data_IF_543200848595
#
_entry.id   IF_543200848595
#
_cell.length_a   1.000
_cell.length_b   1.000
_cell.length_c   1.000
_cell.angle_alpha   90.00
_cell.angle_beta   90.00
_cell.angle_gamma   90.00
#
_symmetry.space_group_name_H-M   'P 1'
#
loop_
_entity.id
_entity.type
_entity.pdbx_description
1 polymer ?
#
# COMPACT_ATOMS: atom_id res chain seq x y z
N UNK A 1 15.50 47.46 -13.91
CA UNK A 1 14.49 46.82 -14.05
C UNK A 1 13.91 45.27 -14.15
N UNK A 2 13.74 44.31 -13.47
CA UNK A 2 13.22 43.08 -13.67
C UNK A 2 14.39 41.77 -14.22
N UNK A 3 15.25 41.57 -13.15
CA UNK A 3 14.97 39.86 -13.00
C UNK A 3 14.48 39.19 -11.99
N UNK A 4 13.23 38.39 -12.94
CA UNK A 4 12.35 37.53 -11.88
C UNK A 4 11.99 36.28 -12.81
N UNK A 5 13.09 35.07 -12.76
CA UNK A 5 12.93 33.93 -13.32
C UNK A 5 11.37 33.26 -12.41
N UNK A 6 10.44 33.09 -12.70
CA UNK A 6 9.42 32.09 -12.15
C UNK A 6 9.84 30.80 -12.39
N UNK A 7 9.94 29.54 -10.93
CA UNK A 7 10.75 28.45 -10.32
C UNK A 7 9.37 27.37 -10.62
N UNK A 8 7.71 27.76 -10.88
CA UNK A 8 7.24 27.42 -10.36
C UNK A 8 6.02 26.33 -11.14
N UNK A 9 6.33 26.04 -12.29
CA UNK A 9 5.98 25.30 -13.76
C UNK A 9 6.38 23.96 -13.73
N UNK A 10 7.88 23.76 -13.76
CA UNK A 10 8.57 22.42 -13.70
C UNK A 10 8.43 21.22 -12.28
N UNK A 11 8.02 21.38 -11.72
CA UNK A 11 7.54 19.85 -10.76
C UNK A 11 5.90 19.46 -11.08
N UNK A 12 5.13 19.85 -11.92
CA UNK A 12 3.68 19.54 -11.77
C UNK A 12 3.62 18.53 -13.07
N UNK A 13 4.54 18.10 -13.67
CA UNK A 13 4.16 17.43 -14.94
C UNK A 13 5.08 15.77 -14.20
N UNK A 14 6.06 15.41 -13.67
CA UNK A 14 6.83 14.78 -13.26
C UNK A 14 6.09 13.39 -12.37
N UNK A 15 5.20 14.19 -11.93
CA UNK A 15 4.50 13.35 -10.92
C UNK A 15 3.28 12.78 -11.54
N UNK A 16 3.05 13.12 -12.75
CA UNK A 16 1.77 12.68 -13.59
C UNK A 16 2.39 11.22 -14.67
N UNK A 17 3.55 11.05 -14.18
CA UNK A 17 3.30 9.69 -15.14
C UNK A 17 3.96 8.43 -14.58
N UNK A 18 3.55 8.60 -13.21
CA UNK A 18 3.62 7.19 -12.14
C UNK A 18 1.81 7.19 -12.34
N UNK A 19 1.44 7.60 -12.97
CA UNK A 19 -0.13 7.22 -12.58
C UNK A 19 -0.76 6.49 -14.07
N UNK A 20 -0.11 5.12 -14.05
CA UNK A 20 -0.80 4.05 -14.10
C UNK A 20 -1.75 3.74 -12.93
N UNK A 21 -2.46 4.66 -12.87
CA UNK A 21 -3.66 4.78 -11.78
C UNK A 21 -4.05 3.16 -11.19
N UNK A 22 -3.79 2.79 -9.80
CA UNK A 22 -4.54 1.38 -9.34
C UNK A 22 -5.91 1.78 -9.81
N UNK A 23 -6.41 0.84 -10.75
CA UNK A 23 -7.85 1.23 -10.92
C UNK A 23 -9.11 0.00 -10.73
N UNK A 24 -10.04 0.07 -9.84
CA UNK A 24 -11.30 -0.88 -9.37
C UNK A 24 -11.44 -1.42 -10.69
N UNK A 25 -11.36 -3.03 -11.27
CA UNK A 25 -12.19 -3.48 -12.05
C UNK A 25 -13.55 -3.56 -12.25
N UNK A 26 -14.26 -3.32 -11.03
CA UNK A 26 -15.84 -3.51 -10.93
C UNK A 26 -16.25 -2.34 -11.02
N UNK A 27 -15.86 -1.39 -10.43
CA UNK A 27 -16.61 -0.29 -10.43
C UNK A 27 -15.86 0.96 -10.80
N UNK A 28 -14.72 0.93 -11.71
CA UNK A 28 -13.86 2.00 -11.59
C UNK A 28 -13.60 3.12 -11.21
N UNK A 29 -13.31 2.87 -9.71
CA UNK A 29 -12.69 3.45 -8.71
C UNK A 29 -10.84 3.56 -8.78
N UNK A 30 -10.30 4.93 -8.80
CA UNK A 30 -8.89 5.27 -8.98
C UNK A 30 -8.61 6.37 -7.77
N UNK A 31 -9.54 6.21 -6.75
CA UNK A 31 -8.91 7.75 -5.79
C UNK A 31 -8.53 6.70 -4.07
N UNK A 32 -9.25 5.73 -4.13
CA UNK A 32 -9.01 4.75 -2.13
C UNK A 32 -9.14 3.66 -2.62
N UNK A 33 -8.21 3.09 -1.71
CA UNK A 33 -7.73 1.36 -1.66
C UNK A 33 -7.71 1.29 -0.51
N UNK A 34 -8.00 0.11 0.12
CA UNK A 34 -7.89 -0.89 1.76
C UNK A 34 -7.21 -1.53 1.09
N UNK A 35 -5.89 -0.89 2.11
CA UNK A 35 -4.91 -2.17 2.23
C UNK A 35 -4.86 -2.65 4.04
N UNK A 36 -5.68 -4.12 3.84
CA UNK A 36 -5.52 -4.75 5.12
C UNK A 36 -4.20 -5.89 5.31
N UNK A 37 -3.72 -5.45 6.13
CA UNK A 37 -2.42 -6.48 7.16
C UNK A 37 -3.40 -7.50 8.19
N UNK A 38 -2.37 -8.59 7.91
CA UNK A 38 -3.07 -9.35 9.36
C UNK A 38 -1.87 -10.07 10.03
N UNK A 39 -1.87 -10.00 11.54
CA UNK A 39 -0.50 -9.69 11.82
C UNK A 39 -0.67 -11.20 12.75
N UNK A 40 -0.22 -12.18 13.08
CA UNK A 40 -0.56 -13.39 14.04
C UNK A 40 0.63 -13.84 14.41
N UNK A 41 0.04 -13.75 16.49
CA UNK A 41 0.79 -14.20 17.26
C UNK A 41 0.71 -15.14 17.82
N UNK A 42 1.20 -16.61 18.04
CA UNK A 42 0.94 -17.58 18.47
C UNK A 42 1.52 -17.45 20.01
N UNK A 43 0.72 -17.96 21.17
CA UNK A 43 0.66 -17.72 22.64
C UNK A 43 0.95 -19.42 23.16
N UNK A 44 1.92 -19.85 23.67
CA UNK A 44 2.01 -20.87 23.84
C UNK A 44 1.57 -20.94 25.73
N UNK A 45 1.40 -21.91 26.22
CA UNK A 45 0.74 -21.61 27.54
C UNK A 45 1.92 -23.23 28.10
N UNK A 46 3.01 -22.88 28.83
CA UNK A 46 3.93 -23.82 29.46
C UNK A 46 4.51 -23.36 31.06
N UNK A 47 3.20 -23.69 31.77
CA UNK A 47 3.73 -23.64 33.12
C UNK A 47 2.68 -22.18 33.36
N UNK A 48 3.42 -21.33 34.59
CA UNK A 48 3.12 -20.58 35.23
C UNK A 48 3.02 -19.04 34.17
N UNK A 49 3.59 -18.83 32.61
CA UNK A 49 3.91 -18.13 31.65
C UNK A 49 3.49 -18.47 30.85
N UNK A 50 2.96 -17.63 29.81
CA UNK A 50 2.28 -16.95 28.79
C UNK A 50 3.35 -16.74 27.94
N UNK A 51 3.74 -17.53 26.80
CA UNK A 51 5.27 -16.95 25.95
C UNK A 51 4.56 -17.05 24.50
N UNK A 52 4.84 -15.49 24.17
CA UNK A 52 4.39 -15.00 22.66
C UNK A 52 5.73 -15.38 21.75
N UNK A 53 5.30 -16.20 20.56
CA UNK A 53 6.14 -16.93 19.77
C UNK A 53 5.99 -15.60 18.46
N UNK A 54 6.96 -15.01 18.19
CA UNK A 54 6.84 -13.99 17.16
C UNK A 54 6.66 -14.42 15.99
N UNK A 55 5.91 -14.28 15.16
CA UNK A 55 6.12 -14.39 13.56
C UNK A 55 6.19 -13.21 13.40
N UNK A 56 7.52 -12.85 12.74
CA UNK A 56 7.93 -11.45 12.12
C UNK A 56 7.10 -10.85 11.43
N UNK A 57 6.24 -11.80 10.23
CA UNK A 57 5.57 -10.98 9.04
C UNK A 57 4.32 -11.45 9.00
N UNK A 58 3.68 -10.20 8.67
CA UNK A 58 2.06 -10.54 8.39
C UNK A 58 1.82 -11.40 7.40
N UNK A 59 0.81 -12.55 7.66
CA UNK A 59 0.50 -13.52 7.03
C UNK A 59 0.01 -13.37 6.03
N UNK A 60 -1.14 -11.98 6.29
CA UNK A 60 -1.77 -11.66 4.93
C UNK A 60 -2.14 -10.52 4.58
N UNK A 61 -2.46 -9.87 3.20
CA UNK A 61 -1.81 -8.48 2.68
C UNK A 61 -2.96 -9.10 1.79
N UNK A 62 -4.13 -7.78 1.66
CA UNK A 62 -5.10 -7.66 1.05
C UNK A 62 -5.29 -6.43 0.22
N UNK A 63 -5.79 -6.23 -0.83
CA UNK A 63 -5.54 -4.84 -1.44
C UNK A 63 -7.42 -4.68 -1.70
N UNK A 64 -8.26 -3.98 -1.76
CA UNK A 64 -9.47 -3.81 -1.58
C UNK A 64 -9.80 -2.78 -2.41
N UNK A 65 -10.89 -2.33 -2.99
CA UNK A 65 -11.20 -1.18 -3.55
C UNK A 65 -12.17 -0.47 -2.00
N UNK A 66 -12.09 0.33 -2.01
CA UNK A 66 -13.02 0.84 -1.03
C UNK A 66 -14.21 1.24 -1.09
N UNK A 67 -14.69 1.48 -2.53
CA UNK A 67 -15.84 1.40 -3.18
C UNK A 67 -16.65 0.49 -2.87
N UNK A 68 -16.52 -0.98 -3.13
CA UNK A 68 -17.11 -1.87 -3.86
C UNK A 68 -16.74 -3.36 -3.14
N UNK A 69 -15.50 -2.99 -2.30
CA UNK A 69 -15.22 -4.58 -1.73
C UNK A 69 -14.35 -5.29 -2.72
N UNK A 70 -14.48 -4.94 -4.20
CA UNK A 70 -13.81 -6.03 -4.84
C UNK A 70 -12.10 -5.80 -4.54
N UNK A 71 -11.78 -7.62 -4.34
CA UNK A 71 -10.21 -7.66 -4.32
C UNK A 71 -9.51 -7.31 -5.83
N UNK A 72 -8.06 -6.50 -5.18
CA UNK A 72 -7.17 -6.35 -5.94
C UNK A 72 -6.66 -6.81 -6.43
N UNK A 73 -6.03 -7.92 -7.38
CA UNK A 73 -4.90 -8.84 -7.63
C UNK A 73 -3.35 -7.80 -7.10
N UNK A 74 -3.02 -8.18 -6.14
CA UNK A 74 -2.07 -6.92 -5.62
C UNK A 74 -0.54 -7.84 -6.78
N UNK A 75 -0.73 -9.39 -7.04
CA UNK A 75 0.35 -9.58 -7.84
C UNK A 75 0.62 -8.83 -9.14
N UNK A 76 -0.75 -8.70 -9.60
CA UNK A 76 -0.92 -7.92 -11.40
C UNK A 76 -0.20 -6.45 -11.33
N UNK A 77 0.22 -5.85 -10.10
CA UNK A 77 0.25 -4.54 -10.34
C UNK A 77 1.37 -4.12 -10.53
N UNK A 78 2.32 -3.08 -11.00
CA UNK A 78 3.80 -2.68 -11.53
C UNK A 78 4.15 -3.10 -10.18
N UNK A 79 5.53 -3.61 -10.88
CA UNK A 79 6.53 -3.62 -9.85
C UNK A 79 7.01 -2.99 -8.95
N UNK A 80 6.97 -1.48 -9.00
CA UNK A 80 7.58 0.26 -8.55
C UNK A 80 6.29 0.43 -7.33
N UNK A 81 5.23 0.25 -8.03
CA UNK A 81 3.73 0.36 -7.54
C UNK A 81 3.94 -0.44 -6.01
N UNK A 82 4.01 -1.75 -6.24
CA UNK A 82 3.75 -3.24 -5.31
C UNK A 82 4.77 -2.45 -3.90
N UNK A 83 5.97 -2.50 -4.75
CA UNK A 83 7.76 -1.85 -3.72
C UNK A 83 6.94 -0.54 -3.04
N UNK A 84 6.74 0.09 -3.24
CA UNK A 84 5.94 1.21 -2.77
C UNK A 84 5.11 1.13 -1.52
N UNK A 85 4.16 0.60 -1.97
CA UNK A 85 2.97 -0.15 -1.28
C UNK A 85 3.68 -0.68 0.15
N UNK A 86 4.43 -1.60 -0.02
CA UNK A 86 4.90 -2.46 0.92
C UNK A 86 5.66 -1.64 1.97
N UNK A 87 6.33 -0.99 1.26
CA UNK A 87 7.57 0.49 2.31
C UNK A 87 6.27 1.08 2.97
N UNK A 88 5.29 1.55 2.46
CA UNK A 88 4.38 2.18 3.22
C UNK A 88 3.37 1.65 4.28
N UNK A 89 3.43 0.49 4.11
CA UNK A 89 2.91 0.07 5.04
C UNK A 89 3.75 -0.85 6.37
N UNK A 90 4.66 -0.80 6.36
CA UNK A 90 5.55 -0.76 7.03
C UNK A 90 5.88 -2.81 7.21
N UNK A 91 5.73 -3.01 5.60
CA UNK A 91 5.63 -4.69 5.58
C UNK A 91 6.90 -5.25 5.66
N UNK A 92 7.69 -4.98 6.13
CA UNK A 92 9.35 -5.55 6.05
C UNK A 92 9.34 -6.83 6.70
#
# INVERSE_FOLDING_TARGET
>A
MLAASDPSTFDRDERSHLFMGLTCPNCGNERSFLAKTLQTHVVQSGGEELELTEQSRPAVFELLCDECETEIDFGALESDLRREMILLLGAH
#
